data_IF_003416675961
#
_entry.id   IF_003416675961
#
_cell.length_a   1.000
_cell.length_b   1.000
_cell.length_c   1.000
_cell.angle_alpha   90.00
_cell.angle_beta   90.00
_cell.angle_gamma   90.00
#
_symmetry.space_group_name_H-M   'P 1'
#
loop_
_entity.id
_entity.type
_entity.pdbx_description
1 polymer ?
#
# COMPACT_ATOMS: atom_id res chain seq x y z
N UNK A 1 13.34 -35.31 -0.15
CA UNK A 1 13.46 -34.37 1.09
C UNK A 1 13.84 -33.19 0.99
N UNK A 2 14.64 -32.93 0.16
CA UNK A 2 14.94 -31.19 0.26
C UNK A 2 13.83 -30.61 -0.22
N UNK A 3 13.39 -31.16 -1.47
CA UNK A 3 11.79 -30.54 -2.08
C UNK A 3 10.94 -30.56 -1.11
N UNK A 4 10.83 -30.94 -0.17
CA UNK A 4 9.32 -31.07 1.07
C UNK A 4 10.02 -29.56 1.99
N UNK A 5 11.11 -29.85 2.07
CA UNK A 5 12.01 -28.91 3.28
C UNK A 5 11.67 -27.17 2.10
N UNK A 6 12.35 -27.28 1.14
CA UNK A 6 11.84 -25.72 0.57
C UNK A 6 10.54 -25.25 0.01
N UNK A 7 9.53 -26.25 0.12
CA UNK A 7 8.38 -26.11 0.00
C UNK A 7 8.06 -26.01 1.42
N UNK A 8 7.95 -26.09 3.00
CA UNK A 8 7.63 -25.84 3.99
C UNK A 8 8.04 -24.67 4.02
N UNK A 9 9.39 -24.12 3.78
CA UNK A 9 10.12 -22.47 3.70
C UNK A 9 9.39 -21.71 3.15
N UNK A 10 9.37 -21.95 2.12
CA UNK A 10 8.45 -21.06 1.13
C UNK A 10 7.18 -20.70 1.76
N UNK A 11 6.22 -21.75 2.23
CA UNK A 11 5.35 -21.37 2.87
C UNK A 11 5.02 -20.43 4.39
N UNK A 12 6.24 -20.84 4.43
CA UNK A 12 6.48 -20.23 6.01
C UNK A 12 6.99 -18.34 5.44
N UNK A 13 7.52 -18.47 5.46
CA UNK A 13 8.63 -17.08 4.45
C UNK A 13 6.95 -16.83 3.53
N UNK A 14 6.03 -17.09 3.18
CA UNK A 14 4.76 -16.12 2.17
C UNK A 14 3.79 -16.00 3.54
N UNK A 15 3.28 -16.89 4.47
CA UNK A 15 2.86 -15.94 5.47
C UNK A 15 3.49 -15.14 6.18
N UNK A 16 5.26 -15.50 6.78
CA UNK A 16 4.95 -14.05 7.36
C UNK A 16 5.44 -13.14 6.63
N UNK A 17 5.56 -13.04 5.33
CA UNK A 17 5.58 -11.82 4.27
C UNK A 17 3.60 -11.14 4.21
N UNK A 18 2.75 -11.90 4.63
CA UNK A 18 1.08 -11.82 4.95
C UNK A 18 1.32 -11.14 5.73
N UNK A 19 1.94 -12.00 6.83
CA UNK A 19 1.79 -11.25 8.51
C UNK A 19 2.29 -9.80 8.47
N UNK A 20 3.02 -9.20 7.80
CA UNK A 20 3.77 -8.19 7.92
C UNK A 20 2.76 -7.25 7.22
N UNK A 21 2.37 -7.60 6.22
CA UNK A 21 1.11 -6.55 5.66
C UNK A 21 0.08 -6.53 6.21
N UNK A 22 -0.42 -7.21 7.04
CA UNK A 22 -1.84 -7.47 7.60
C UNK A 22 -1.50 -6.31 8.44
N UNK A 23 0.01 -6.60 9.43
CA UNK A 23 0.40 -5.47 10.52
C UNK A 23 0.60 -4.36 9.73
N UNK A 24 1.12 -4.28 8.83
CA UNK A 24 1.33 -2.52 8.28
C UNK A 24 0.09 -1.42 8.18
N UNK A 25 -0.90 -2.62 7.73
CA UNK A 25 -2.67 -2.26 7.66
C UNK A 25 -3.23 -2.00 9.29
N UNK A 26 -3.02 -2.92 9.86
CA UNK A 26 -3.68 -2.70 11.38
C UNK A 26 -2.98 -1.17 12.13
N UNK A 27 -1.79 -1.41 12.08
CA UNK A 27 -1.07 0.38 12.51
C UNK A 27 -1.74 1.35 12.13
N UNK A 28 -1.64 1.21 10.39
CA UNK A 28 -2.40 2.31 9.80
C UNK A 28 -3.69 2.66 10.10
N UNK A 29 -4.41 1.89 10.26
CA UNK A 29 -5.91 2.27 10.83
C UNK A 29 -6.08 2.18 12.11
N UNK A 30 -5.35 1.40 13.41
CA UNK A 30 -4.61 2.22 14.89
C UNK A 30 -4.43 3.67 14.68
N UNK A 31 -3.33 4.35 13.67
CA UNK A 31 -3.04 5.53 13.99
C UNK A 31 -3.72 6.28 13.55
N UNK A 32 -5.02 6.06 11.97
CA UNK A 32 -5.29 6.99 11.55
C UNK A 32 -6.49 8.27 12.08
N UNK A 33 -6.72 9.19 11.73
CA UNK A 33 -7.83 9.81 12.09
C UNK A 33 -8.83 10.37 11.13
N UNK A 34 -8.85 9.63 10.36
CA UNK A 34 -10.05 9.70 8.74
C UNK A 34 -11.14 8.47 8.98
N UNK A 35 -12.17 8.96 9.28
CA UNK A 35 -12.90 7.97 9.27
C UNK A 35 -13.32 7.10 8.42
N UNK A 36 -12.75 7.50 7.19
CA UNK A 36 -12.69 6.03 5.95
C UNK A 36 -11.58 5.02 6.22
N UNK A 37 -10.70 5.76 6.78
CA UNK A 37 -9.59 4.79 7.33
C UNK A 37 -10.47 3.45 8.19
N UNK A 38 -10.03 4.24 9.92
CA UNK A 38 -10.31 4.02 10.99
C UNK A 38 -11.84 3.16 11.62
N UNK A 39 -13.05 3.58 10.59
CA UNK A 39 -14.39 2.91 10.70
C UNK A 39 -14.28 2.31 9.78
N UNK A 40 -14.07 2.32 8.31
CA UNK A 40 -14.66 1.87 7.14
C UNK A 40 -13.22 0.41 6.17
N UNK A 41 -12.23 0.86 7.52
CA UNK A 41 -11.26 0.02 6.81
C UNK A 41 -10.96 0.36 5.38
N UNK A 42 -10.76 1.67 4.75
CA UNK A 42 -10.83 1.60 3.42
C UNK A 42 -8.76 2.32 3.33
N UNK A 43 -8.69 1.23 3.48
CA UNK A 43 -7.01 1.31 3.44
C UNK A 43 -6.71 -0.36 2.77
N UNK A 44 -5.48 -0.63 2.65
CA UNK A 44 -4.35 -1.75 1.84
C UNK A 44 -3.64 -1.39 1.72
N UNK A 45 -2.54 -2.72 2.24
CA UNK A 45 -0.52 -2.79 2.63
C UNK A 45 -0.81 -3.34 1.52
N UNK A 46 0.57 -3.91 1.13
CA UNK A 46 1.32 -4.90 0.28
C UNK A 46 2.92 -4.74 0.11
N UNK A 47 3.32 -5.80 0.18
CA UNK A 47 5.05 -6.13 0.27
C UNK A 47 5.31 -6.91 -1.82
N UNK A 48 6.27 -5.77 -1.99
CA UNK A 48 6.59 -5.88 -3.44
C UNK A 48 8.24 -6.29 -3.59
N UNK A 49 8.74 -6.87 -4.41
CA UNK A 49 10.01 -7.41 -4.76
C UNK A 49 11.02 -5.99 -5.54
N UNK A 50 12.15 -6.46 -5.60
CA UNK A 50 12.76 -4.97 -6.11
C UNK A 50 12.43 -4.76 -7.63
N UNK A 51 11.86 -6.28 -8.03
CA UNK A 51 11.61 -5.93 -9.78
C UNK A 51 9.80 -5.42 -9.60
N UNK A 52 9.42 -4.74 -8.63
CA UNK A 52 8.32 -4.77 -8.42
C UNK A 52 6.75 -5.51 -8.63
N UNK A 53 7.21 -6.97 -8.43
CA UNK A 53 6.52 -7.95 -8.32
C UNK A 53 5.94 -7.76 -6.88
N UNK A 54 4.40 -8.00 -7.17
CA UNK A 54 3.67 -8.63 -5.44
C UNK A 54 3.96 -9.77 -4.90
N UNK A 55 4.33 -9.40 -3.70
CA UNK A 55 4.53 -10.77 -3.14
C UNK A 55 4.05 -10.92 -1.93
N UNK A 56 3.76 -9.96 -1.49
CA UNK A 56 2.44 -10.22 -0.23
C UNK A 56 1.38 -9.06 -0.32
N UNK A 57 -0.04 -9.30 0.24
CA UNK A 57 -0.86 -8.04 0.53
C UNK A 57 -2.00 -8.34 1.77
N UNK A 58 -2.18 -7.53 2.14
CA UNK A 58 -3.64 -7.82 3.16
C UNK A 58 -4.39 -6.24 2.35
N UNK A 59 -5.26 -6.68 2.39
CA UNK A 59 -6.48 -5.78 1.29
C UNK A 59 -7.58 -5.98 2.30
N UNK A 60 -8.35 -4.50 2.49
CA UNK A 60 -9.98 -4.35 2.61
C UNK A 60 -10.82 -4.05 2.13
N UNK A 61 -10.51 -3.23 0.64
CA UNK A 61 -10.62 -2.71 -0.62
C UNK A 61 -10.55 -3.43 -1.86
N UNK A 62 -10.59 -4.20 -2.66
CA UNK A 62 -10.06 -4.84 -4.09
C UNK A 62 -9.57 -3.88 -4.86
N UNK A 63 -10.51 -2.62 -4.92
CA UNK A 63 -9.79 -1.83 -5.99
C UNK A 63 -8.88 -1.36 -5.95
N UNK A 64 -8.02 -0.94 -4.59
CA UNK A 64 -6.72 -0.37 -4.71
C UNK A 64 -5.76 -1.53 -4.74
N UNK A 65 -5.73 -3.09 -4.56
CA UNK A 65 -5.01 -3.77 -5.16
C UNK A 65 -4.52 -3.73 -7.00
N UNK A 66 -5.16 -3.19 -7.73
CA UNK A 66 -5.34 -3.34 -8.92
C UNK A 66 -4.42 -2.24 -9.38
N UNK A 67 -5.03 -1.08 -8.77
CA UNK A 67 -3.45 0.29 -8.77
C UNK A 67 -2.43 0.38 -8.47
N UNK A 68 -1.85 -0.72 -6.96
CA UNK A 68 -0.64 -0.26 -6.43
C UNK A 68 0.37 -1.53 -7.32
N UNK A 69 -0.11 -2.22 -8.68
CA UNK A 69 1.31 -2.14 -9.04
C UNK A 69 1.96 -0.89 -10.28
N UNK A 70 0.71 -0.06 -10.55
CA UNK A 70 1.29 0.79 -11.19
C UNK A 70 2.01 2.07 -10.46
N UNK A 71 1.58 1.81 -9.19
CA UNK A 71 2.21 2.90 -8.55
C UNK A 71 3.67 2.31 -8.07
N UNK A 72 3.70 1.32 -8.14
CA UNK A 72 5.37 0.79 -7.26
C UNK A 72 6.17 0.98 -9.01
N UNK A 73 5.39 0.64 -10.08
CA UNK A 73 6.58 0.61 -11.29
C UNK A 73 6.43 2.34 -11.57
N UNK A 74 5.52 3.14 -11.24
CA UNK A 74 5.95 4.79 -11.44
C UNK A 74 6.81 5.11 -10.76
N UNK A 75 7.01 4.61 -9.14
CA UNK A 75 7.95 4.65 -8.60
C UNK A 75 9.30 4.33 -8.47
N UNK A 76 9.68 3.04 -9.40
CA UNK A 76 10.69 2.58 -9.81
C UNK A 76 10.98 3.47 -10.58
N UNK A 77 10.80 4.12 -10.91
CA UNK A 77 11.63 4.99 -12.30
C UNK A 77 12.38 6.31 -11.28
N UNK A 78 12.13 6.86 -10.15
CA UNK A 78 12.37 7.57 -9.24
C UNK A 78 14.06 7.43 -8.64
N UNK A 79 14.29 6.08 -8.88
CA UNK A 79 15.63 5.55 -8.15
C UNK A 79 15.76 5.71 -6.50
N UNK A 80 14.37 5.67 -6.02
CA UNK A 80 14.80 5.28 -4.55
C UNK A 80 15.61 4.28 -3.87
N UNK A 81 16.47 4.93 -2.81
CA UNK A 81 17.24 4.18 -2.07
C UNK A 81 16.90 3.56 -0.59
N UNK A 82 17.10 2.83 -0.22
CA UNK A 82 16.46 2.13 1.07
C UNK A 82 16.52 3.27 2.08
N UNK A 83 14.75 3.25 2.80
CA UNK A 83 14.82 4.50 3.53
C UNK A 83 14.15 5.69 3.07
N UNK A 84 14.15 5.67 1.79
CA UNK A 84 13.41 6.20 1.50
C UNK A 84 11.68 6.20 0.48
N UNK A 85 10.74 7.40 0.66
CA UNK A 85 9.71 7.01 0.41
C UNK A 85 9.20 8.03 -0.91
N UNK A 86 8.15 7.26 -1.15
CA UNK A 86 7.37 8.39 -2.41
C UNK A 86 5.50 8.52 -2.09
N UNK A 87 5.21 9.15 -2.08
CA UNK A 87 3.80 9.85 -1.89
C UNK A 87 2.89 10.03 -2.88
N UNK A 88 2.25 9.37 -3.48
CA UNK A 88 1.58 9.62 -4.96
C UNK A 88 -0.30 9.64 -4.52
N UNK A 89 -0.71 10.62 -4.71
CA UNK A 89 -1.73 11.06 -5.14
C UNK A 89 -2.74 10.91 -6.87
N UNK A 90 -1.70 10.65 -7.68
CA UNK A 90 -2.11 11.00 -9.13
C UNK A 90 -2.83 9.89 -9.63
N UNK A 91 -3.81 10.38 -10.20
CA UNK A 91 -4.71 8.94 -10.59
C UNK A 91 -4.47 8.76 -12.19
N UNK A 92 -3.34 9.56 -12.61
CA UNK A 92 -2.89 8.51 -13.87
C UNK A 92 -1.50 7.72 -13.28
N UNK A 93 -0.80 8.14 -12.56
CA UNK A 93 0.15 7.26 -12.14
C UNK A 93 -0.28 6.07 -11.09
N UNK A 94 -1.00 5.57 -10.98
CA UNK A 94 -1.71 4.12 -10.46
C UNK A 94 -2.47 5.03 -9.15
N UNK A 95 -3.07 6.44 -9.32
CA UNK A 95 -3.84 6.47 -8.32
C UNK A 95 -5.31 6.47 -8.86
N UNK A 96 -6.44 6.26 -8.00
CA UNK A 96 -7.54 6.17 -8.13
C UNK A 96 -8.48 7.03 -8.42
N UNK A 97 -8.19 8.04 -6.94
CA UNK A 97 -9.30 8.86 -6.58
C UNK A 97 -8.52 10.09 -5.93
N UNK A 98 -8.16 11.38 -5.95
CA UNK A 98 -7.63 11.90 -5.29
C UNK A 98 -7.20 11.97 -3.68
N UNK A 99 -7.87 11.60 -2.99
CA UNK A 99 -8.13 11.79 -1.71
C UNK A 99 -7.24 9.98 -1.28
N UNK A 100 -7.10 9.28 -2.32
CA UNK A 100 -6.55 7.85 -2.18
C UNK A 100 -4.74 8.60 -2.43
N UNK A 101 -3.99 8.41 -1.06
CA UNK A 101 -2.60 8.81 -0.87
C UNK A 101 -2.47 6.81 -1.29
N UNK A 102 -0.75 7.17 -1.37
CA UNK A 102 -0.21 6.00 -1.74
C UNK A 102 1.27 6.19 -1.42
N UNK A 103 1.40 5.48 -0.16
CA UNK A 103 2.94 5.60 0.52
C UNK A 103 3.98 4.57 -0.09
N UNK A 104 4.79 4.74 -1.02
CA UNK A 104 5.80 3.40 -1.01
C UNK A 104 7.14 3.82 -1.09
N UNK A 105 7.21 2.66 0.20
CA UNK A 105 8.62 3.00 0.97
C UNK A 105 9.67 1.87 0.30
N UNK A 106 10.72 2.41 -0.02
CA UNK A 106 12.09 1.45 -0.04
C UNK A 106 12.42 0.63 0.74
N UNK A 107 12.36 -0.72 0.77
CA UNK A 107 13.36 -0.93 1.80
C UNK A 107 14.23 -2.08 0.92
N UNK A 108 15.37 -2.68 1.99
CA UNK A 108 16.67 -3.43 1.34
C UNK A 108 16.19 -4.54 0.09
N UNK A 109 15.12 -5.40 0.49
CA UNK A 109 14.67 -6.35 -0.64
C UNK A 109 13.06 -6.00 -1.34
N UNK A 110 12.76 -4.75 -0.75
CA UNK A 110 11.99 -4.10 -2.02
C UNK A 110 11.22 -3.03 -1.47
N UNK A 111 9.79 -3.13 -1.60
CA UNK A 111 8.77 -2.04 -1.78
C UNK A 111 7.71 -2.61 -0.70
N UNK A 112 7.55 -1.79 0.28
CA UNK A 112 6.25 -1.61 1.27
C UNK A 112 5.01 -0.50 1.01
N UNK A 113 3.80 -1.26 0.41
CA UNK A 113 3.29 -0.19 -0.02
C UNK A 113 1.68 0.07 1.13
N UNK A 114 1.60 1.19 1.06
CA UNK A 114 0.53 0.79 1.18
C UNK A 114 -0.24 2.50 1.09
N UNK A 115 -1.56 2.34 1.08
CA UNK A 115 -2.87 3.11 0.30
C UNK A 115 -4.02 3.15 1.07
N UNK A 116 -4.39 4.42 0.80
CA UNK A 116 -5.86 4.60 2.06
C UNK A 116 -6.43 5.82 1.20
N UNK A 117 -7.99 5.69 1.59
CA UNK A 117 -8.88 6.75 1.19
C UNK A 117 -9.08 7.58 2.10
N UNK A 118 -8.39 8.31 1.98
CA UNK A 118 -8.25 9.60 3.02
C UNK A 118 -9.44 10.62 3.07
N UNK A 119 -10.64 10.87 4.30
CA UNK A 119 -11.26 11.68 4.40
C UNK A 119 -11.17 13.58 3.72
N UNK A 120 -10.00 13.72 4.19
CA UNK A 120 -9.74 15.13 4.16
C UNK A 120 -8.15 15.13 3.60
N UNK A 121 -7.78 15.82 2.44
CA UNK A 121 -6.66 15.70 2.04
C UNK A 121 -6.17 17.28 1.97
N UNK A 122 -6.50 18.12 2.55
CA UNK A 122 -6.41 19.57 2.62
C UNK A 122 -7.31 20.53 2.30
N UNK A 123 -8.34 20.01 1.55
CA UNK A 123 -9.52 20.63 0.50
C UNK A 123 -9.95 21.69 2.12
N UNK A 124 -11.09 22.25 1.27
CA UNK A 124 -12.28 23.50 1.90
C UNK A 124 -12.91 22.71 3.06
N UNK A 125 -13.68 21.51 2.59
CA UNK A 125 -14.04 20.70 3.56
C UNK A 125 -13.64 18.73 3.92
N UNK A 126 -13.96 18.31 4.79
CA UNK A 126 -13.27 17.26 5.21
C UNK A 126 -14.30 16.07 3.98
N UNK A 127 -13.99 16.07 3.02
CA UNK A 127 -14.83 14.76 2.14
C UNK A 127 -14.52 14.90 0.79
N UNK A 128 -14.27 14.18 0.26
CA UNK A 128 -14.19 13.68 -0.96
C UNK A 128 -14.20 14.92 -2.01
N UNK A 129 -15.50 15.18 -1.92
CA UNK A 129 -15.82 16.09 -2.81
C UNK A 129 -16.32 17.84 -2.02
N UNK A 130 -15.49 18.75 -1.84
CA UNK A 130 -16.24 19.78 -1.65
C UNK A 130 -17.17 20.70 -2.12
N UNK A 131 -18.14 21.01 -0.88
CA UNK A 131 -19.10 21.84 -1.41
C UNK A 131 -19.09 23.00 -2.92
N UNK A 132 -17.64 23.40 -2.51
CA UNK A 132 -18.11 24.57 -4.03
C UNK A 132 -16.36 24.03 -4.07
N UNK A 133 -16.20 24.03 -5.84
CA UNK A 133 -15.26 23.26 -6.49
C UNK A 133 -15.15 24.22 -7.40
#
# INVERSE_FOLDING_TARGET
>A
MSDVIATIQLQVIGASLRSIAEEMGAVLIRSSFSANIKERRDCSTALFDERGRMIAQAEHIPVHLGAMPDAVAAVMQLGLEPGQVAILNDPYTGGTHLPDVTLVSRTVLGYAVSRAHHADVGGIEPASLPAFS
#
